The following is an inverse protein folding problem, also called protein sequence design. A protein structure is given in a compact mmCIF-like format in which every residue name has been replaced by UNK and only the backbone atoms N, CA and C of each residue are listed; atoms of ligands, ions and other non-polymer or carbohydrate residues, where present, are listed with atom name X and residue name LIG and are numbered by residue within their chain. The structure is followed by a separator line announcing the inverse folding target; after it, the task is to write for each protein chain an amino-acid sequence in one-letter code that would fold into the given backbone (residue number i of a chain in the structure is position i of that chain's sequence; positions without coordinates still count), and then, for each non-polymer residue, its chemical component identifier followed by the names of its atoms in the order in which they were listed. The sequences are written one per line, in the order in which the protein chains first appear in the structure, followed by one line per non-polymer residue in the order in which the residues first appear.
data_IF_471015383210
#
_entry.id   IF_471015383210
#
_cell.length_a   1.000
_cell.length_b   1.000
_cell.length_c   1.000
_cell.angle_alpha   90.00
_cell.angle_beta   90.00
_cell.angle_gamma   90.00
#
_symmetry.space_group_name_H-M   'P 1'
#
loop_
_entity.id
_entity.type
_entity.pdbx_description
1 polymer ?
#
# COMPACT_ATOMS: atom_id res chain seq x y z
N UNK A 1 -7.74 -6.63 1.31
CA UNK A 1 -6.39 -7.43 1.03
C UNK A 1 -6.32 -8.56 0.35
N UNK A 2 -8.07 -9.01 0.30
CA UNK A 2 -8.49 -10.74 -0.07
C UNK A 2 -7.49 -10.50 -1.56
N UNK A 3 -7.21 -11.64 -1.78
CA UNK A 3 -7.05 -12.14 -2.94
C UNK A 3 -5.47 -11.70 -3.44
N UNK A 4 -4.97 -10.99 -2.47
CA UNK A 4 -3.51 -9.78 -3.12
C UNK A 4 -1.92 -11.39 -2.75
N UNK A 5 -0.95 -11.19 -3.23
CA UNK A 5 -0.17 -12.30 -2.36
C UNK A 5 -0.03 -11.61 -0.93
N UNK A 6 1.24 -12.60 -0.47
CA UNK A 6 1.48 -12.54 1.17
C UNK A 6 2.32 -11.37 0.49
N UNK A 7 3.44 -10.97 -0.38
CA UNK A 7 4.70 -10.59 -0.68
C UNK A 7 4.40 -10.56 -1.97
N UNK A 8 5.18 -8.69 -2.61
CA UNK A 8 4.86 -8.58 -3.92
C UNK A 8 6.02 -7.66 -3.45
N UNK A 9 6.85 -7.48 -4.64
CA UNK A 9 7.77 -6.32 -5.38
C UNK A 9 7.20 -5.23 -5.44
N UNK A 10 7.18 -4.05 -5.04
CA UNK A 10 6.93 -2.63 -4.85
C UNK A 10 8.15 -2.23 -6.17
N UNK A 11 8.28 -1.08 -6.84
CA UNK A 11 8.61 -0.64 -7.94
C UNK A 11 9.59 0.55 -6.73
N UNK A 12 10.64 1.28 -7.31
CA UNK A 12 11.66 2.05 -6.51
C UNK A 12 10.59 2.95 -5.57
N UNK A 13 10.52 3.68 -4.69
CA UNK A 13 9.57 4.30 -4.38
C UNK A 13 10.19 5.15 -3.00
N UNK A 14 9.85 6.66 -2.34
CA UNK A 14 9.97 7.26 -0.92
C UNK A 14 9.40 5.72 0.29
N UNK A 15 10.29 5.61 0.95
CA UNK A 15 9.63 4.52 2.21
C UNK A 15 9.37 5.64 3.34
N UNK A 16 7.84 5.91 4.11
CA UNK A 16 7.99 6.86 4.80
C UNK A 16 8.25 6.20 5.96
N UNK A 17 8.79 6.32 6.72
CA UNK A 17 9.11 5.97 8.31
C UNK A 17 9.07 6.89 9.48
N UNK A 18 8.96 6.60 10.49
CA UNK A 18 8.59 6.85 12.18
C UNK A 18 7.34 8.12 12.07
N UNK A 19 6.53 7.44 11.88
CA UNK A 19 4.97 7.69 11.48
C UNK A 19 4.55 8.14 13.40
N UNK A 20 4.20 9.36 13.21
CA UNK A 20 3.53 9.49 14.26
C UNK A 20 2.38 9.12 15.10
N UNK A 21 2.31 8.43 16.58
CA UNK A 21 1.29 8.41 16.81
C UNK A 21 0.02 9.40 18.38
N UNK A 22 -0.37 8.89 18.93
CA UNK A 22 -1.30 7.46 18.77
C UNK A 22 -2.54 7.78 17.75
N UNK A 23 -2.64 6.63 17.69
CA UNK A 23 -3.97 6.91 15.83
C UNK A 23 -4.40 5.07 16.90
N UNK A 24 -5.56 5.46 16.95
CA UNK A 24 -6.86 4.23 17.84
C UNK A 24 -7.53 3.31 16.63
N UNK A 25 -7.62 1.71 17.24
CA UNK A 25 -7.95 1.05 15.76
C UNK A 25 -7.63 0.82 14.54
N UNK A 26 -6.22 1.01 14.76
CA UNK A 26 -5.44 1.01 13.00
C UNK A 26 -5.39 -0.44 12.74
N UNK A 27 -5.95 -1.09 11.78
CA UNK A 27 -5.79 -1.89 11.15
C UNK A 27 -4.47 -2.09 9.97
N UNK A 28 -3.37 -2.94 9.79
CA UNK A 28 -2.42 -2.31 9.42
C UNK A 28 -2.56 -3.01 8.04
N UNK A 29 -2.67 -2.99 6.78
CA UNK A 29 -2.63 -4.10 5.78
C UNK A 29 -1.42 -4.61 4.69
N UNK A 30 -0.64 -3.75 4.64
CA UNK A 30 0.52 -4.05 4.78
C UNK A 30 1.81 -3.33 5.43
N UNK A 31 2.83 -3.51 4.71
CA UNK A 31 4.40 -2.88 5.65
C UNK A 31 4.95 -3.24 4.38
N UNK A 32 6.42 -2.63 4.57
CA UNK A 32 7.61 -2.70 3.83
C UNK A 32 8.76 -2.25 5.03
N UNK A 33 9.70 -3.16 4.91
CA UNK A 33 10.80 -3.47 5.89
C UNK A 33 11.90 -2.43 5.24
N UNK A 34 11.98 -1.59 6.17
CA UNK A 34 13.07 0.03 6.65
C UNK A 34 14.83 -0.52 6.62
N UNK A 35 15.11 -0.62 5.58
CA UNK A 35 16.64 -1.47 6.09
C UNK A 35 17.41 -0.26 6.24
N UNK A 36 17.87 -0.81 6.97
CA UNK A 36 19.19 0.10 7.92
C UNK A 36 20.53 -0.01 7.24
N UNK A 37 20.92 -0.75 6.66
CA UNK A 37 22.03 -0.51 5.70
C UNK A 37 22.13 0.51 4.38
N UNK A 38 20.68 0.82 4.18
CA UNK A 38 19.93 1.90 3.22
C UNK A 38 19.52 2.91 4.09
N UNK A 39 19.88 3.64 5.45
CA UNK A 39 19.54 4.90 6.33
C UNK A 39 17.74 4.30 6.72
N UNK A 40 17.42 3.52 6.85
CA UNK A 40 16.35 2.81 6.98
C UNK A 40 16.44 2.56 8.89
N UNK A 41 14.82 2.50 9.40
CA UNK A 41 14.49 2.19 10.13
C UNK A 41 14.48 0.83 11.51
N UNK A 42 15.24 0.06 10.72
CA UNK A 42 14.97 -1.24 10.79
C UNK A 42 13.82 -1.73 11.26
N UNK A 43 12.87 -1.56 10.66
CA UNK A 43 11.38 -1.89 11.29
C UNK A 43 10.71 -2.20 9.76
N UNK A 44 9.34 -2.99 10.28
CA UNK A 44 8.55 -2.65 8.83
C UNK A 44 7.33 -2.02 9.12
N UNK A 45 7.77 -0.77 8.49
CA UNK A 45 6.89 0.33 8.28
C UNK A 45 5.62 0.39 7.95
N UNK A 46 4.53 0.55 8.24
CA UNK A 46 3.34 0.53 7.48
C UNK A 46 2.66 1.16 6.76
N UNK A 47 2.33 0.45 5.26
CA UNK A 47 2.55 1.55 4.11
C UNK A 47 0.85 1.35 3.64
N UNK A 48 0.05 0.73 4.04
CA UNK A 48 -1.47 0.33 4.08
C UNK A 48 -2.09 0.49 5.30
N UNK A 49 -2.69 1.00 5.44
CA UNK A 49 -3.94 1.04 6.91
C UNK A 49 -4.92 1.09 6.57
N UNK A 50 -6.20 0.99 7.88
CA UNK A 50 -7.42 1.35 8.22
C UNK A 50 -7.56 2.20 8.91
N UNK A 51 -8.28 3.21 9.50
CA UNK A 51 -8.59 4.10 10.55
C UNK A 51 -10.46 4.18 10.74
N UNK A 52 -11.03 3.48 11.54
CA UNK A 52 -12.41 4.17 11.59
C UNK A 52 -12.51 5.15 12.60
N UNK A 53 -13.05 6.17 12.04
CA UNK A 53 -13.94 7.23 12.46
C UNK A 53 -15.06 7.61 12.40
N UNK A 54 -15.92 7.60 13.48
CA UNK A 54 -17.02 7.92 13.56
C UNK A 54 -17.86 7.07 13.35
N UNK A 55 -18.83 6.96 11.80
CA UNK A 55 -19.33 6.00 10.85
C UNK A 55 -18.12 6.07 9.66
N UNK A 56 -17.90 6.44 9.52
CA UNK A 56 -16.74 6.67 8.49
C UNK A 56 -15.99 5.74 8.24
N UNK A 57 -14.83 5.61 7.09
CA UNK A 57 -14.18 4.75 7.10
C UNK A 57 -12.57 5.77 6.35
N UNK A 58 -11.77 5.20 6.73
CA UNK A 58 -10.58 6.01 6.13
C UNK A 58 -9.46 4.72 5.95
N UNK A 59 -8.86 5.20 4.47
CA UNK A 59 -7.32 4.06 4.18
C UNK A 59 -6.78 5.37 4.37
N UNK A 60 -5.26 4.77 4.54
CA UNK A 60 -4.38 5.62 4.30
C UNK A 60 -3.07 4.26 3.52
N UNK A 61 -2.62 5.25 2.63
CA UNK A 61 -1.66 4.48 1.52
C UNK A 61 -0.59 5.53 1.08
N UNK A 62 0.43 4.92 1.32
CA UNK A 62 1.65 5.84 1.46
C UNK A 62 2.60 5.44 0.41
N UNK A 63 2.03 4.82 -0.50
CA UNK A 63 2.73 4.12 -1.81
C UNK A 63 2.20 5.25 -2.75
N UNK A 64 3.55 5.82 -4.26
CA UNK A 64 3.37 6.94 -4.91
C UNK A 64 3.98 8.01 -4.66
N UNK A 65 4.86 8.11 -4.93
CA UNK A 65 5.45 9.45 -4.65
C UNK A 65 5.50 9.96 -5.89
N UNK A 66 5.63 10.27 -6.77
CA UNK A 66 5.67 10.37 -7.79
C UNK A 66 4.36 9.38 -8.76
N UNK A 67 5.04 10.30 -10.22
CA UNK A 67 4.12 9.58 -11.52
C UNK A 67 4.91 8.48 -11.73
N UNK A 68 6.04 8.38 -11.60
CA UNK A 68 6.86 6.98 -11.62
C UNK A 68 6.18 6.16 -11.27
N UNK A 69 6.19 5.95 -9.56
CA UNK A 69 5.57 4.64 -9.03
C UNK A 69 4.06 5.07 -9.34
N UNK A 70 3.11 6.00 -9.39
CA UNK A 70 1.60 5.72 -10.19
C UNK A 70 1.84 4.83 -11.95
N UNK A 71 2.79 4.63 -12.55
CA UNK A 71 3.32 3.42 -13.53
C UNK A 71 2.96 1.90 -12.83
N UNK A 72 3.54 1.91 -11.80
CA UNK A 72 3.32 0.61 -10.95
C UNK A 72 1.82 -0.01 -10.53
N UNK A 73 1.62 -1.55 -11.17
CA UNK A 73 0.75 -1.96 -11.16
C UNK A 73 0.08 -2.05 -10.17
N UNK A 74 0.94 -2.30 -8.93
CA UNK A 74 0.46 -2.81 -7.37
C UNK A 74 -0.21 -1.45 -6.98
N UNK A 75 0.53 -0.48 -6.94
CA UNK A 75 0.68 1.33 -6.48
C UNK A 75 -0.94 1.57 -7.30
N UNK A 76 -1.49 1.38 -8.65
CA UNK A 76 -2.49 1.65 -9.11
C UNK A 76 -3.67 0.44 -8.55
N UNK A 77 -3.11 -0.68 -8.33
CA UNK A 77 -4.49 -1.18 -7.86
C UNK A 77 -4.56 -1.07 -6.67
N UNK A 78 -3.53 -1.24 -6.18
CA UNK A 78 -3.73 -0.38 -4.27
C UNK A 78 -4.70 0.84 -4.57
N UNK A 79 -4.27 1.76 -4.89
CA UNK A 79 -4.88 3.06 -5.11
C UNK A 79 -6.47 2.69 -5.32
N UNK A 80 -6.61 1.72 -6.39
CA UNK A 80 -8.23 2.08 -6.88
C UNK A 80 -8.96 0.90 -5.92
N UNK A 81 -8.68 -0.11 -5.07
CA UNK A 81 -9.22 -0.96 -4.47
C UNK A 81 -9.60 -0.03 -3.06
N UNK A 82 -8.47 0.71 -2.64
CA UNK A 82 -8.21 1.50 -1.47
C UNK A 82 -9.24 2.39 -1.44
N UNK A 83 -9.51 3.81 -2.76
CA UNK A 83 -10.46 4.46 -3.14
C UNK A 83 -11.85 3.78 -2.74
N UNK A 84 -12.52 2.81 -3.74
CA UNK A 84 -13.35 1.53 -3.77
C UNK A 84 -13.99 1.40 -2.15
N UNK A 85 -12.61 0.58 -1.35
CA UNK A 85 -13.39 0.30 -0.07
C UNK A 85 -13.82 1.44 0.69
N UNK A 86 -13.14 2.67 0.28
CA UNK A 86 -13.58 3.95 1.47
C UNK A 86 -14.83 4.62 1.26
N UNK A 87 -14.83 4.01 -0.19
CA UNK A 87 -16.70 4.70 -0.21
C UNK A 87 -17.59 3.62 -0.12
N UNK A 88 -17.23 2.53 -0.15
CA UNK A 88 -18.44 1.48 -0.13
C UNK A 88 -18.61 -0.02 0.82
N UNK A 89 -17.24 0.02 1.41
CA UNK A 89 -16.95 -0.34 2.28
C UNK A 89 -17.15 -2.28 1.72
N UNK A 90 -16.43 -2.11 1.09
CA UNK A 90 -16.43 -3.23 -0.38
C UNK A 90 -15.16 -3.16 -1.24
N UNK A 91 -14.64 -4.52 -1.66
CA UNK A 91 -13.85 -4.41 -2.91
C UNK A 91 -14.19 -5.42 -3.76
N UNK A 92 -14.39 -4.74 -5.22
CA UNK A 92 -14.77 -5.75 -6.18
C UNK A 92 -13.82 -5.64 -7.40
N UNK A 93 -13.38 -4.94 -6.97
CA UNK A 93 -11.82 -4.72 -8.40
C UNK A 93 -10.50 -5.77 -8.61
N UNK A 94 -10.66 -6.21 -9.29
CA UNK A 94 -10.39 -7.45 -9.71
C UNK A 94 -8.90 -7.26 -9.81
N UNK A 95 -7.49 -8.26 -9.38
CA UNK A 95 -6.76 -8.22 -8.91
C UNK A 95 -6.08 -8.72 -10.86
N UNK A 96 -5.46 -7.65 -11.40
CA UNK A 96 -5.03 -8.06 -13.11
C UNK A 96 -4.07 -9.48 -12.72
N UNK A 97 -3.71 -9.74 -13.82
CA UNK A 97 -2.92 -11.38 -13.86
C UNK A 97 -1.06 -11.07 -13.49
N UNK A 98 -0.55 -9.80 -14.22
CA UNK A 98 0.07 -9.00 -14.29
C UNK A 98 0.91 -8.35 -12.60
N UNK A 99 -0.20 -8.48 -11.64
CA UNK A 99 0.18 -8.15 -10.65
C UNK A 99 1.42 -8.53 -10.21
N UNK A 100 2.57 -7.31 -9.59
CA UNK A 100 4.01 -8.05 -9.35
C UNK A 100 4.12 -9.19 -8.26
N UNK A 101 5.14 -10.28 -8.55
CA UNK A 101 5.17 -11.37 -7.23
C UNK A 101 6.24 -10.79 -6.29
N UNK A 102 7.19 -11.54 -5.69
CA UNK A 102 8.12 -11.25 -5.04
C UNK A 102 9.73 -10.99 -5.73
N UNK A 103 9.84 -10.93 -7.11
CA UNK A 103 11.20 -11.13 -7.43
C UNK A 103 11.39 -9.37 -8.13
N UNK A 104 10.48 -9.08 -9.07
CA UNK A 104 10.42 -7.45 -9.62
C UNK A 104 9.00 -7.06 -9.36
N UNK A 105 9.35 -5.63 -9.81
CA UNK A 105 7.86 -4.82 -10.21
C UNK A 105 7.32 -5.17 -11.22
N UNK A 106 6.25 -4.75 -11.62
CA UNK A 106 5.41 -4.78 -12.82
C UNK A 106 4.60 -3.48 -12.86
N UNK A 107 4.81 -2.88 -14.75
CA UNK A 107 4.91 -1.37 -14.73
C UNK A 107 3.35 -1.62 -16.20
N UNK A 108 2.60 -0.45 -16.10
CA UNK A 108 1.76 -0.44 -17.53
C UNK A 108 2.06 1.41 -17.48
N UNK A 109 1.73 1.64 -18.85
CA UNK A 109 1.08 2.87 -19.72
C UNK A 109 0.28 3.11 -18.87
N UNK A 110 0.65 4.54 -18.46
CA UNK A 110 -0.84 5.79 -18.25
C UNK A 110 -1.47 6.22 -19.48
#
# INVERSE_FOLDING_TARGET
MAGLPLHFRHCQDELYQYQRGPAHNVTILATAFADPTKGGSDRNEPMVYTVPYGKGRCVVNFLGHDVDQLKSVDTIVLLQRCAEWAATGNVTIPIPENFPGEDKPTFQEL
#
